data_IF_019450019924
#
_entry.id   IF_019450019924
#
_cell.length_a   1.000
_cell.length_b   1.000
_cell.length_c   1.000
_cell.angle_alpha   90.00
_cell.angle_beta   90.00
_cell.angle_gamma   90.00
#
_symmetry.space_group_name_H-M   'P 1'
#
loop_
_entity.id
_entity.type
_entity.pdbx_description
1 polymer ?
#
# COMPACT_ATOMS: atom_id res chain seq x y z
N UNK A 1 45.15 21.20 -37.80
CA UNK A 1 43.59 20.36 -37.99
C UNK A 1 43.38 19.32 -36.25
N UNK A 2 42.60 19.68 -35.97
CA UNK A 2 42.29 19.01 -34.51
C UNK A 2 40.97 18.04 -34.90
N UNK A 3 40.98 16.84 -34.80
CA UNK A 3 40.25 16.00 -35.24
C UNK A 3 39.08 16.13 -34.32
N UNK A 4 38.04 15.79 -34.79
CA UNK A 4 36.35 15.81 -34.58
C UNK A 4 36.49 14.78 -33.55
N UNK A 5 35.96 15.61 -31.71
CA UNK A 5 35.80 14.55 -30.63
C UNK A 5 34.85 13.95 -30.66
N UNK A 6 34.99 12.35 -31.03
CA UNK A 6 34.36 11.25 -31.09
C UNK A 6 32.82 11.72 -29.89
N UNK A 7 32.34 12.47 -30.41
CA UNK A 7 30.89 12.03 -29.47
C UNK A 7 30.62 10.47 -29.40
N UNK A 8 30.71 10.05 -28.10
CA UNK A 8 30.35 8.35 -27.57
C UNK A 8 29.08 8.60 -27.61
N UNK A 9 28.03 7.18 -28.24
CA UNK A 9 26.90 7.04 -28.34
C UNK A 9 26.55 7.45 -26.87
N UNK A 10 25.54 8.59 -26.54
CA UNK A 10 24.66 8.48 -25.13
C UNK A 10 23.58 7.20 -25.45
N UNK A 11 24.04 6.58 -24.89
CA UNK A 11 22.63 5.38 -24.68
C UNK A 11 22.02 5.89 -23.61
N UNK A 12 20.77 6.09 -24.79
CA UNK A 12 19.70 6.52 -24.55
C UNK A 12 18.69 5.33 -23.69
N UNK A 13 19.00 5.57 -21.98
CA UNK A 13 18.33 4.98 -20.71
C UNK A 13 16.97 5.12 -21.32
N UNK A 14 16.15 3.86 -21.16
CA UNK A 14 14.54 3.92 -21.92
C UNK A 14 14.20 4.83 -20.33
N UNK A 15 13.09 5.64 -20.56
CA UNK A 15 12.08 6.29 -19.68
C UNK A 15 12.00 5.46 -18.86
N UNK A 16 11.47 6.09 -17.27
CA UNK A 16 10.90 4.75 -16.19
C UNK A 16 9.56 4.09 -16.75
N UNK A 17 9.30 3.11 -16.66
CA UNK A 17 7.15 3.40 -16.30
C UNK A 17 6.59 4.30 -15.59
N UNK A 18 5.92 4.44 -15.95
CA UNK A 18 4.46 4.99 -14.83
C UNK A 18 4.62 4.27 -13.22
N UNK A 19 4.78 4.74 -12.50
CA UNK A 19 4.76 3.80 -11.27
C UNK A 19 3.03 4.29 -10.61
N UNK A 20 1.85 3.43 -10.34
CA UNK A 20 0.76 3.64 -9.98
C UNK A 20 1.05 3.55 -8.27
N UNK A 21 2.08 3.00 -7.97
CA UNK A 21 2.12 2.23 -6.19
C UNK A 21 1.87 0.75 -6.31
N UNK A 22 1.56 0.29 -6.83
CA UNK A 22 1.60 -1.43 -6.96
C UNK A 22 2.07 -2.14 -7.89
N UNK A 23 2.08 -3.46 -7.89
CA UNK A 23 2.70 -4.12 -8.26
C UNK A 23 3.86 -4.08 -8.79
N UNK A 24 4.33 -4.74 -10.64
CA UNK A 24 5.51 -4.42 -10.63
C UNK A 24 5.93 -3.16 -11.39
N UNK A 25 7.06 -2.46 -11.38
CA UNK A 25 8.15 -2.62 -10.33
C UNK A 25 8.02 -2.24 -9.08
N UNK A 26 8.51 -2.94 -7.92
CA UNK A 26 8.55 -2.27 -6.73
C UNK A 26 9.24 -0.66 -6.74
N UNK A 27 8.58 -0.61 -5.47
CA UNK A 27 9.21 0.89 -5.33
C UNK A 27 10.41 1.60 -5.26
N UNK A 28 11.25 0.15 -4.54
CA UNK A 28 13.30 0.52 -4.74
C UNK A 28 13.38 0.21 -6.25
N UNK A 29 12.96 -0.77 -6.88
CA UNK A 29 13.41 -1.14 -8.36
C UNK A 29 12.84 0.58 -9.15
N UNK A 30 11.49 0.88 -8.94
CA UNK A 30 11.54 1.83 -9.70
C UNK A 30 12.75 3.16 -9.43
N UNK A 31 12.62 3.18 -8.28
CA UNK A 31 13.24 4.34 -8.39
C UNK A 31 14.98 4.25 -8.86
N UNK A 32 15.35 3.29 -8.24
CA UNK A 32 16.51 3.08 -8.94
C UNK A 32 16.86 3.22 -10.90
N UNK A 33 15.77 2.74 -11.20
CA UNK A 33 15.23 2.98 -12.88
C UNK A 33 15.29 4.99 -13.22
N UNK A 34 14.30 5.35 -12.25
CA UNK A 34 14.37 7.13 -12.23
C UNK A 34 16.04 7.45 -11.88
N UNK A 35 16.31 6.88 -11.11
CA UNK A 35 17.90 7.67 -11.10
C UNK A 35 18.65 7.12 -11.64
N UNK A 36 18.99 6.04 -12.63
CA UNK A 36 19.68 6.06 -14.00
C UNK A 36 19.38 6.95 -15.03
N UNK A 37 18.01 6.72 -15.36
CA UNK A 37 17.53 7.71 -16.21
C UNK A 37 17.52 9.17 -16.11
N UNK A 38 17.54 9.77 -14.80
CA UNK A 38 17.55 11.37 -14.48
C UNK A 38 18.90 11.56 -14.13
N UNK A 39 20.54 10.73 -14.55
CA UNK A 39 21.60 10.58 -13.86
C UNK A 39 22.32 12.12 -14.47
N UNK A 40 21.70 12.79 -15.69
CA UNK A 40 22.02 13.91 -16.42
C UNK A 40 21.40 15.07 -15.10
N UNK A 41 20.49 15.05 -14.81
CA UNK A 41 19.96 15.85 -14.31
C UNK A 41 20.72 16.13 -12.54
N UNK A 42 21.60 17.53 -13.04
CA UNK A 42 22.01 17.89 -11.89
C UNK A 42 21.24 18.88 -10.91
N UNK A 43 20.08 19.10 -10.76
CA UNK A 43 19.36 19.80 -10.28
C UNK A 43 18.32 19.60 -9.38
N UNK A 44 18.32 19.54 -8.33
CA UNK A 44 17.87 18.14 -7.42
C UNK A 44 16.43 18.58 -7.50
N UNK A 45 15.58 20.21 -7.58
CA UNK A 45 14.33 20.33 -7.78
C UNK A 45 13.60 20.03 -8.90
N UNK A 46 14.48 20.07 -10.12
CA UNK A 46 14.38 19.71 -11.41
C UNK A 46 14.31 18.08 -11.42
N UNK A 47 15.36 17.01 -10.82
CA UNK A 47 14.92 15.92 -10.62
C UNK A 47 13.73 15.12 -9.91
N UNK A 48 13.35 16.00 -8.92
CA UNK A 48 12.32 15.54 -8.06
C UNK A 48 11.00 16.07 -8.91
N UNK A 49 10.51 16.90 -9.38
CA UNK A 49 9.66 17.33 -10.17
C UNK A 49 9.51 16.22 -11.72
N UNK A 50 10.82 15.78 -11.96
CA UNK A 50 10.79 15.17 -13.30
C UNK A 50 10.17 13.81 -12.56
N UNK A 51 10.51 13.14 -11.48
CA UNK A 51 10.08 11.66 -10.84
C UNK A 51 8.87 11.91 -10.35
N UNK A 52 8.01 13.58 -9.84
CA UNK A 52 6.60 13.23 -9.38
C UNK A 52 5.76 12.65 -10.74
N UNK A 53 6.25 13.06 -12.27
CA UNK A 53 5.46 12.98 -13.41
C UNK A 53 5.37 12.12 -13.62
N UNK A 54 6.42 10.97 -13.11
CA UNK A 54 5.99 9.44 -13.60
C UNK A 54 5.55 8.62 -12.30
N UNK A 55 4.58 9.54 -11.14
CA UNK A 55 3.68 9.00 -10.37
C UNK A 55 2.36 9.22 -11.01
N UNK A 56 1.75 7.76 -10.98
CA UNK A 56 0.18 8.00 -11.51
C UNK A 56 -0.58 6.91 -9.76
N UNK A 57 -2.33 7.24 -10.06
CA UNK A 57 -2.71 6.27 -8.72
C UNK A 57 -2.36 6.78 -7.52
N UNK A 58 -2.47 5.76 -6.87
CA UNK A 58 -2.37 5.71 -5.40
C UNK A 58 -0.53 6.78 -4.35
N UNK A 59 0.47 6.16 -5.55
CA UNK A 59 1.60 6.75 -5.44
C UNK A 59 1.68 8.26 -5.83
N UNK A 60 0.86 8.90 -6.08
CA UNK A 60 0.31 10.11 -6.86
C UNK A 60 -0.23 11.08 -5.60
N UNK A 61 -1.22 10.25 -4.95
CA UNK A 61 -2.10 10.49 -3.74
C UNK A 61 -1.39 10.26 -2.47
N UNK A 62 -0.27 9.84 -2.49
CA UNK A 62 1.08 9.83 -1.14
C UNK A 62 1.83 11.16 -1.53
N UNK A 63 1.97 11.50 -2.51
CA UNK A 63 3.04 12.61 -3.05
C UNK A 63 2.11 14.02 -2.80
N UNK A 64 0.68 14.11 -2.19
CA UNK A 64 0.17 15.62 -2.78
C UNK A 64 0.56 16.23 -1.90
N UNK A 65 1.21 16.34 -0.99
CA UNK A 65 2.38 17.09 -0.36
C UNK A 65 3.67 17.93 -1.10
N UNK A 66 4.10 17.02 -2.01
CA UNK A 66 4.70 17.27 -2.83
C UNK A 66 4.36 18.31 -4.48
N UNK A 67 3.06 17.77 -4.79
CA UNK A 67 2.41 18.10 -5.75
C UNK A 67 2.04 19.64 -5.31
N UNK A 68 1.46 20.02 -3.89
CA UNK A 68 1.22 21.39 -3.08
C UNK A 68 2.31 22.65 -3.30
N UNK A 69 3.37 21.74 -2.71
CA UNK A 69 4.89 22.13 -2.93
C UNK A 69 5.26 22.62 -4.59
N UNK A 70 4.97 21.97 -5.04
CA UNK A 70 4.96 22.33 -7.12
C UNK A 70 4.16 23.74 -7.32
N UNK A 71 3.17 23.81 -6.86
CA UNK A 71 1.98 24.33 -7.46
C UNK A 71 2.31 25.54 -6.48
N UNK A 72 2.76 25.27 -5.29
CA UNK A 72 3.36 26.93 -4.61
C UNK A 72 4.80 27.30 -5.19
N UNK A 73 5.04 26.59 -6.09
CA UNK A 73 6.78 27.01 -6.68
C UNK A 73 7.68 27.11 -5.34
N UNK A 74 7.25 26.31 -4.13
CA UNK A 74 8.13 26.19 -3.08
C UNK A 74 9.17 25.01 -3.37
N UNK A 75 10.00 25.05 -2.46
CA UNK A 75 11.36 24.18 -2.48
C UNK A 75 10.77 22.80 -1.96
N UNK A 76 11.02 21.92 -2.54
CA UNK A 76 10.56 20.98 -2.18
C UNK A 76 11.81 19.66 -1.84
N UNK A 77 12.99 20.74 -0.79
CA UNK A 77 13.80 19.74 -0.63
C UNK A 77 14.82 19.32 -1.22
N UNK A 78 15.68 18.10 -0.49
CA UNK A 78 16.65 17.45 -1.63
C UNK A 78 16.30 15.79 -1.91
N UNK A 79 16.89 15.43 -2.78
CA UNK A 79 16.77 13.93 -3.06
C UNK A 79 16.24 13.08 -2.52
N UNK A 80 16.69 13.35 -1.23
CA UNK A 80 17.11 12.24 -0.50
C UNK A 80 15.78 12.42 0.66
N UNK A 81 15.18 13.46 0.86
CA UNK A 81 13.96 14.11 1.68
C UNK A 81 12.96 13.27 0.96
N UNK A 82 13.32 13.40 -0.28
CA UNK A 82 11.83 13.06 -1.15
C UNK A 82 11.91 11.28 -1.29
N UNK A 83 13.11 10.49 -1.73
CA UNK A 83 12.93 9.34 -1.67
C UNK A 83 12.62 8.90 -0.18
N UNK A 84 12.64 9.21 1.14
CA UNK A 84 12.73 8.86 2.32
C UNK A 84 10.91 9.09 2.69
N UNK A 85 10.45 10.29 2.09
CA UNK A 85 8.96 10.76 2.49
C UNK A 85 8.24 9.54 1.38
N UNK A 86 8.86 9.08 0.22
CA UNK A 86 8.08 8.12 -0.94
C UNK A 86 7.99 6.82 -0.17
N UNK A 87 9.09 6.72 0.27
CA UNK A 87 9.30 5.08 0.73
C UNK A 87 8.52 4.80 2.01
N UNK A 88 8.74 5.91 3.00
CA UNK A 88 8.14 5.95 4.37
C UNK A 88 6.92 5.75 4.23
N UNK A 89 6.06 6.76 3.17
CA UNK A 89 4.83 6.80 2.88
C UNK A 89 4.32 5.57 2.20
N UNK A 90 4.88 5.10 1.52
CA UNK A 90 4.67 3.48 1.39
C UNK A 90 4.75 2.31 2.24
N UNK A 91 5.63 2.22 2.88
CA UNK A 91 5.53 1.41 4.35
C UNK A 91 4.60 1.75 4.73
N UNK A 92 4.14 2.99 4.91
CA UNK A 92 2.68 3.35 6.19
C UNK A 92 1.78 3.08 5.33
N UNK A 93 1.66 3.43 4.41
CA UNK A 93 0.19 3.02 3.39
C UNK A 93 -0.25 2.01 2.99
N UNK A 94 0.54 1.67 2.53
CA UNK A 94 0.59 0.28 1.34
C UNK A 94 0.31 -0.61 2.28
N UNK A 95 1.58 -1.38 3.06
CA UNK A 95 0.87 -2.23 3.96
C UNK A 95 -0.36 -2.42 4.33
N UNK A 96 -0.89 -1.46 4.89
CA UNK A 96 -2.30 -1.43 5.74
C UNK A 96 -3.27 -1.56 4.55
N UNK A 97 -3.26 -1.36 3.81
CA UNK A 97 -4.22 -1.46 2.04
C UNK A 97 -4.18 -2.41 1.88
N UNK A 98 -2.80 -3.34 1.62
CA UNK A 98 -2.70 -4.70 0.61
C UNK A 98 -3.38 -5.17 2.32
N UNK A 99 -3.35 -5.24 3.64
CA UNK A 99 -3.83 -6.16 4.67
C UNK A 99 -5.22 -5.90 4.89
N UNK A 100 -6.01 -5.02 4.37
CA UNK A 100 -7.21 -4.74 3.91
C UNK A 100 -7.51 -5.25 3.10
N UNK A 101 -7.22 -5.57 1.70
CA UNK A 101 -7.64 -5.98 0.32
C UNK A 101 -7.00 -7.88 0.60
N UNK A 102 -6.74 -8.43 1.19
CA UNK A 102 -6.69 -9.53 1.78
C UNK A 102 -8.00 -10.08 2.82
N UNK A 103 -8.28 -9.33 3.88
CA UNK A 103 -9.26 -9.28 4.78
C UNK A 103 -10.01 -9.73 4.01
N UNK A 104 -10.29 -8.29 2.59
CA UNK A 104 -11.95 -8.65 1.72
C UNK A 104 -11.77 -10.12 1.21
N UNK A 105 -10.42 -10.28 0.52
CA UNK A 105 -10.61 -11.35 0.07
C UNK A 105 -11.04 -12.53 0.55
N UNK A 106 -10.88 -12.91 1.96
CA UNK A 106 -10.72 -13.60 2.74
C UNK A 106 -12.38 -13.83 3.00
N UNK A 107 -12.36 -12.57 3.31
CA UNK A 107 -14.60 -12.02 3.44
C UNK A 107 -15.51 -12.15 2.26
N UNK A 108 -14.99 -12.65 1.05
CA UNK A 108 -15.48 -12.64 0.13
C UNK A 108 -16.99 -13.90 -0.27
N UNK A 109 -16.78 -15.09 0.68
CA UNK A 109 -17.55 -16.51 0.69
C UNK A 109 -17.00 -17.41 1.76
N UNK A 110 -18.13 -17.26 2.33
CA UNK A 110 -18.40 -18.43 3.52
C UNK A 110 -17.17 -19.14 3.70
N UNK A 111 -16.44 -19.05 4.91
CA UNK A 111 -15.61 -20.42 5.15
C UNK A 111 -16.04 -21.38 5.16
N UNK A 112 -15.22 -22.69 4.76
CA UNK A 112 -15.29 -24.07 5.06
C UNK A 112 -14.24 -24.79 6.18
N UNK A 113 -13.77 -24.08 6.60
CA UNK A 113 -12.63 -24.73 7.42
C UNK A 113 -12.31 -23.24 8.42
N UNK A 114 -13.07 -23.16 9.24
CA UNK A 114 -13.22 -21.58 10.13
C UNK A 114 -11.49 -21.43 11.15
N UNK A 115 -11.05 -23.45 11.40
CA UNK A 115 -9.34 -22.60 12.26
C UNK A 115 -8.43 -22.02 10.54
N UNK A 116 -8.75 -23.00 10.00
CA UNK A 116 -7.92 -22.14 8.92
C UNK A 116 -8.60 -20.81 8.55
N UNK A 117 -9.56 -20.23 8.58
CA UNK A 117 -9.92 -18.81 8.19
C UNK A 117 -9.23 -17.97 9.18
N UNK A 118 -9.51 -18.26 10.56
CA UNK A 118 -9.25 -17.57 12.03
C UNK A 118 -7.37 -17.27 11.36
N UNK A 119 -6.90 -18.33 11.68
CA UNK A 119 -5.35 -18.39 11.10
C UNK A 119 -4.81 -17.37 10.12
N UNK A 120 -5.49 -17.18 8.88
CA UNK A 120 -5.20 -16.22 8.18
C UNK A 120 -5.91 -14.90 8.18
N UNK A 121 -7.30 -14.93 9.37
CA UNK A 121 -7.61 -13.86 9.20
C UNK A 121 -6.73 -12.78 10.32
N UNK A 122 -6.19 -13.36 11.42
CA UNK A 122 -5.40 -12.91 12.31
C UNK A 122 -4.34 -12.11 11.86
N UNK A 123 -3.61 -12.72 10.82
CA UNK A 123 -2.04 -12.47 10.18
C UNK A 123 -2.29 -11.07 9.56
N UNK A 124 -3.97 -10.68 8.59
CA UNK A 124 -3.83 -9.77 7.86
C UNK A 124 -4.86 -8.43 8.65
N UNK A 125 -5.83 -9.00 9.71
CA UNK A 125 -6.64 -7.85 10.63
C UNK A 125 -5.62 -7.22 11.00
N UNK A 126 -4.61 -7.57 11.71
CA UNK A 126 -3.62 -7.08 13.03
C UNK A 126 -2.91 -5.75 12.30
N UNK A 127 -2.83 -5.87 10.40
CA UNK A 127 -2.00 -5.38 9.92
C UNK A 127 -2.89 -4.51 8.92
N UNK A 128 -3.80 -4.99 8.92
CA UNK A 128 -5.17 -4.01 8.11
C UNK A 128 -5.07 -2.54 8.54
N UNK A 129 -5.10 -2.45 10.30
CA UNK A 129 -5.70 -1.05 10.56
C UNK A 129 -7.17 -1.02 10.41
N UNK A 130 -7.65 -2.18 10.73
CA UNK A 130 -9.21 -1.88 10.37
C UNK A 130 -9.78 -1.70 11.95
N UNK A 131 -10.62 -0.98 12.13
CA UNK A 131 -11.28 -0.98 13.94
C UNK A 131 -12.28 -2.77 14.33
N UNK A 132 -11.91 -2.99 15.58
CA UNK A 132 -12.72 -3.59 15.71
C UNK A 132 -13.98 -4.08 15.15
N UNK A 133 -14.95 -3.08 15.45
CA UNK A 133 -16.17 -3.03 14.92
C UNK A 133 -16.28 -3.38 13.01
N UNK A 134 -15.45 -2.97 12.44
CA UNK A 134 -15.59 -3.09 10.84
C UNK A 134 -15.11 -4.82 10.84
N UNK A 135 -13.75 -5.35 11.62
CA UNK A 135 -13.69 -6.55 11.53
C UNK A 135 -14.46 -7.84 11.96
N UNK A 136 -15.40 -7.49 13.09
CA UNK A 136 -16.53 -7.86 13.84
C UNK A 136 -17.34 -8.62 12.42
N UNK A 137 -17.76 -6.93 12.08
CA UNK A 137 -18.99 -6.83 10.40
C UNK A 137 -18.56 -8.02 9.72
N UNK A 138 -17.36 -8.06 8.94
CA UNK A 138 -16.49 -9.15 8.44
C UNK A 138 -16.69 -10.14 8.66
N UNK A 139 -16.35 -10.82 10.07
CA UNK A 139 -16.80 -11.87 9.92
C UNK A 139 -17.79 -12.73 10.13
N UNK A 140 -19.16 -11.72 10.97
CA UNK A 140 -20.39 -11.95 11.02
C UNK A 140 -20.85 -12.40 9.44
N UNK A 141 -20.48 -11.60 8.41
CA UNK A 141 -21.10 -11.72 6.99
C UNK A 141 -20.67 -12.80 6.70
N UNK A 142 -20.09 -13.33 6.59
CA UNK A 142 -19.53 -14.93 6.03
C UNK A 142 -19.58 -16.00 7.04
N UNK A 143 -20.27 -15.83 8.14
CA UNK A 143 -20.56 -16.83 9.36
C UNK A 143 -21.69 -17.53 8.86
N UNK A 144 -21.12 -19.07 8.38
CA UNK A 144 -22.31 -19.93 8.05
C UNK A 144 -23.62 -19.74 9.29
N UNK A 145 -25.04 -19.74 8.61
CA UNK A 145 -26.25 -19.79 9.49
C UNK A 145 -26.67 -20.63 10.69
N UNK A 146 -25.59 -21.66 10.57
CA UNK A 146 -25.59 -22.66 11.94
C UNK A 146 -25.14 -22.18 13.03
N UNK A 147 -24.05 -21.07 13.05
CA UNK A 147 -23.26 -20.41 13.87
C UNK A 147 -23.89 -19.20 14.24
N UNK A 148 -24.54 -18.49 13.49
CA UNK A 148 -25.89 -17.67 13.62
C UNK A 148 -27.00 -17.76 14.34
N UNK A 149 -27.56 -19.19 14.28
CA UNK A 149 -28.16 -19.56 15.03
C UNK A 149 -28.06 -19.80 16.92
N UNK A 150 -27.00 -20.02 16.82
CA UNK A 150 -26.42 -20.23 18.08
C UNK A 150 -26.08 -18.51 18.36
N UNK A 151 -26.06 -17.92 17.94
CA UNK A 151 -25.46 -16.45 18.67
C UNK A 151 -27.12 -16.27 18.45
N UNK A 152 -27.97 -16.19 17.99
CA UNK A 152 -29.42 -15.92 18.17
C UNK A 152 -30.12 -16.31 20.00
N UNK A 153 -29.63 -17.35 20.09
CA UNK A 153 -29.85 -17.92 21.47
C UNK A 153 -28.99 -16.75 22.80
N UNK A 154 -28.11 -16.32 22.51
CA UNK A 154 -27.02 -15.41 23.28
C UNK A 154 -27.40 -13.75 23.29
N UNK A 155 -27.69 -12.97 24.75
CA UNK A 155 -27.69 -11.84 24.73
C UNK A 155 -26.38 -11.11 23.95
N UNK A 156 -26.98 -10.15 22.96
CA UNK A 156 -25.76 -9.17 22.07
C UNK A 156 -24.69 -8.58 23.65
N UNK A 157 -25.06 -8.50 24.56
CA UNK A 157 -24.96 -7.45 25.44
C UNK A 157 -23.42 -8.53 26.07
N UNK A 158 -23.62 -9.86 26.10
CA UNK A 158 -22.75 -10.79 26.18
C UNK A 158 -21.18 -10.87 24.89
N UNK A 159 -21.37 -10.07 23.76
CA UNK A 159 -20.99 -10.89 22.90
C UNK A 159 -19.75 -9.56 22.81
N UNK A 160 -18.39 -10.79 22.45
CA UNK A 160 -16.72 -9.52 22.14
C UNK A 160 -16.89 -8.44 21.68
N UNK A 161 -16.31 -7.27 22.08
CA UNK A 161 -16.31 -6.28 21.65
C UNK A 161 -15.10 -5.84 20.83
N UNK A 162 -14.03 -7.18 21.14
CA UNK A 162 -12.84 -7.01 20.31
C UNK A 162 -13.05 -7.82 19.08
N UNK A 163 -11.99 -7.88 18.28
CA UNK A 163 -12.79 -9.07 17.38
C UNK A 163 -11.82 -10.18 17.25
N UNK A 164 -10.73 -10.24 18.00
CA UNK A 164 -9.86 -11.37 18.55
C UNK A 164 -10.74 -12.29 19.31
N UNK A 165 -11.32 -11.61 20.56
CA UNK A 165 -12.23 -12.32 20.89
C UNK A 165 -13.36 -12.65 20.46
N UNK A 166 -14.28 -12.02 19.62
CA UNK A 166 -15.20 -12.03 18.99
C UNK A 166 -14.90 -13.66 17.82
N UNK A 167 -13.64 -13.51 17.20
CA UNK A 167 -13.17 -14.62 16.47
C UNK A 167 -12.99 -15.87 17.08
N UNK A 168 -12.20 -15.80 18.46
CA UNK A 168 -12.18 -17.07 19.40
C UNK A 168 -13.33 -17.33 20.25
N UNK A 169 -14.11 -16.58 20.04
CA UNK A 169 -15.84 -17.10 20.71
C UNK A 169 -16.59 -17.97 19.80
N UNK A 170 -16.28 -17.51 17.82
CA UNK A 170 -16.99 -17.88 16.87
C UNK A 170 -16.42 -19.31 16.94
N UNK A 171 -14.89 -19.85 17.57
CA UNK A 171 -14.03 -21.32 17.32
C UNK A 171 -14.96 -22.20 18.03
N UNK A 172 -15.19 -21.71 19.59
CA UNK A 172 -15.60 -22.64 20.47
C UNK A 172 -17.01 -23.04 20.74
N UNK A 173 -17.71 -22.58 18.99
CA UNK A 173 -19.15 -23.17 18.97
C UNK A 173 -18.55 -24.22 18.25
#
# INVERSE_FOLDING_TARGET
>A
PIPPAATLPKQKIAPPEKFSGHGTPKIKEWLEQVYLYLDDVVDEQLHIKLSLSYLKGDAHDYMDNYYTLVQTNSLLGMWADFVNWLTTSYDTKDKPREARLEVEHLTKNPWTDMSKFAKNFKKWANKSNLSDVDLIEKIRRITPDKILQVHAGTDEVQWPTTWEAYLDWDLDI
#
